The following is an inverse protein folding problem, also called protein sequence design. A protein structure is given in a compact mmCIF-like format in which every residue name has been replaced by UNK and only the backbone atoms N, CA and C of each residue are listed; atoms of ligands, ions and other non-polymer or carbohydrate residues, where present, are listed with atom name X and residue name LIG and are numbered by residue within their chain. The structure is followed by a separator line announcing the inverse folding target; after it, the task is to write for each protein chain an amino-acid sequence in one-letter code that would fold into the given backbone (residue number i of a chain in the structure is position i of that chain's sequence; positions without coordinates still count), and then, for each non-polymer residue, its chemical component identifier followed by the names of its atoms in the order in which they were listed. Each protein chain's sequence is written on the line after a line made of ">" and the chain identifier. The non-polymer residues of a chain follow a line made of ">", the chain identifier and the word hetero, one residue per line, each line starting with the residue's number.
data_IF_506020549534
#
_entry.id   IF_506020549534
#
_cell.length_a   1.000
_cell.length_b   1.000
_cell.length_c   1.000
_cell.angle_alpha   90.00
_cell.angle_beta   90.00
_cell.angle_gamma   90.00
#
_symmetry.space_group_name_H-M   'P 1'
#
loop_
_entity.id
_entity.type
_entity.pdbx_description
1 polymer ?
#
# COMPACT_ATOMS: atom_id res chain seq x y z
N UNK A 1 -0.72 46.15 -27.98
CA UNK A 1 -0.56 46.13 -26.69
C UNK A 1 -1.07 44.52 -26.81
N UNK A 2 -0.49 43.63 -27.14
CA UNK A 2 -0.50 42.18 -27.15
C UNK A 2 0.30 41.25 -26.48
N UNK A 3 0.99 41.75 -25.36
CA UNK A 3 1.59 40.36 -24.70
C UNK A 3 0.92 39.63 -23.70
N UNK A 4 0.32 40.12 -23.01
CA UNK A 4 -0.54 39.82 -21.93
C UNK A 4 -1.03 38.17 -21.87
N UNK A 5 -1.28 37.59 -23.15
CA UNK A 5 -2.60 36.67 -23.30
C UNK A 5 -1.33 35.34 -23.01
N UNK A 6 -0.50 35.24 -23.25
CA UNK A 6 0.74 33.97 -23.70
C UNK A 6 0.99 33.22 -22.13
N UNK A 7 1.34 34.57 -21.11
CA UNK A 7 1.64 33.59 -19.81
C UNK A 7 0.51 32.87 -19.39
N UNK A 8 -0.51 33.25 -19.54
CA UNK A 8 -1.40 32.65 -18.48
C UNK A 8 -1.76 30.76 -19.13
N UNK A 9 -1.45 30.83 -20.69
CA UNK A 9 -1.57 29.17 -20.97
C UNK A 9 -0.36 28.73 -20.21
N UNK A 10 0.78 29.10 -20.12
CA UNK A 10 2.44 28.69 -19.89
C UNK A 10 2.53 28.38 -18.45
N UNK A 11 0.97 29.33 -17.50
CA UNK A 11 1.18 28.35 -15.99
C UNK A 11 0.01 27.18 -15.28
N UNK A 12 -0.55 26.96 -16.69
CA UNK A 12 -1.40 25.50 -16.22
C UNK A 12 -0.62 24.39 -16.60
N UNK A 13 -0.03 24.43 -17.44
CA UNK A 13 0.91 23.45 -18.22
C UNK A 13 2.10 22.98 -16.45
N UNK A 14 2.24 23.82 -15.42
CA UNK A 14 3.48 23.52 -14.73
C UNK A 14 2.86 22.66 -13.50
N UNK A 15 1.67 22.96 -13.22
CA UNK A 15 0.50 22.52 -12.34
C UNK A 15 0.41 20.80 -12.47
N UNK A 16 0.23 20.47 -13.30
CA UNK A 16 -0.27 19.11 -13.71
C UNK A 16 1.06 17.79 -13.24
N UNK A 17 1.96 18.21 -13.58
CA UNK A 17 3.05 17.21 -13.48
C UNK A 17 3.67 17.14 -12.06
N UNK A 18 3.07 18.14 -11.05
CA UNK A 18 3.44 17.51 -9.66
C UNK A 18 2.40 16.71 -9.06
N UNK A 19 1.18 16.38 -9.30
CA UNK A 19 0.34 15.50 -9.32
C UNK A 19 0.45 14.24 -9.70
N UNK A 20 1.29 13.75 -10.29
CA UNK A 20 1.66 12.32 -11.06
C UNK A 20 2.52 11.61 -10.47
N UNK A 21 3.71 12.20 -9.47
CA UNK A 21 4.49 11.91 -8.51
C UNK A 21 4.22 10.82 -7.38
N UNK A 22 2.92 11.50 -6.70
CA UNK A 22 2.63 10.76 -5.42
C UNK A 22 1.94 9.17 -5.39
N UNK A 23 0.91 8.92 -6.75
CA UNK A 23 0.60 7.31 -6.98
C UNK A 23 1.47 6.57 -7.50
N UNK A 24 2.85 6.78 -7.73
CA UNK A 24 3.12 6.18 -8.45
C UNK A 24 4.39 5.48 -7.21
N UNK A 25 4.55 6.19 -6.10
CA UNK A 25 5.21 5.69 -4.85
C UNK A 25 4.50 4.96 -4.28
N UNK A 26 3.33 4.89 -4.21
CA UNK A 26 2.23 4.28 -3.19
C UNK A 26 1.99 3.16 -3.79
N UNK A 27 2.05 2.98 -5.35
CA UNK A 27 2.16 1.18 -5.62
C UNK A 27 3.55 0.34 -6.00
N UNK A 28 4.34 1.22 -5.70
CA UNK A 28 5.63 0.47 -5.54
C UNK A 28 5.48 -0.08 -3.71
N UNK A 29 5.29 0.41 -2.71
CA UNK A 29 5.51 0.26 -1.34
C UNK A 29 4.15 -0.95 -0.98
N UNK A 30 2.95 -0.86 -1.80
CA UNK A 30 2.09 -1.91 -2.17
C UNK A 30 2.01 -3.30 -2.71
N UNK A 31 2.90 -3.53 -3.99
CA UNK A 31 4.13 -4.81 -4.48
C UNK A 31 5.11 -4.93 -3.35
N UNK A 32 5.45 -4.25 -2.91
CA UNK A 32 6.61 -5.17 -1.80
C UNK A 32 6.44 -5.43 -0.55
N UNK A 33 4.70 -4.60 -0.13
CA UNK A 33 4.22 -5.45 1.17
C UNK A 33 3.87 -7.04 0.22
N UNK A 34 3.26 -6.85 -0.73
CA UNK A 34 2.25 -8.40 -1.08
C UNK A 34 3.42 -9.02 -0.84
N UNK A 35 4.76 -8.57 -1.88
CA UNK A 35 5.61 -9.75 -2.27
C UNK A 35 6.10 -10.32 -0.68
N UNK A 36 5.97 -9.59 0.28
CA UNK A 36 6.76 -10.06 1.43
C UNK A 36 5.25 -11.19 2.21
N UNK A 37 4.25 -10.49 1.98
CA UNK A 37 3.23 -11.36 2.18
C UNK A 37 3.35 -12.99 1.86
N UNK A 38 3.12 -12.62 0.25
CA UNK A 38 3.51 -13.86 -0.72
C UNK A 38 4.24 -14.89 -0.16
N UNK A 39 6.01 -13.93 0.42
CA UNK A 39 6.81 -15.19 0.94
C UNK A 39 6.52 -15.82 2.16
N UNK A 40 5.96 -14.77 3.13
CA UNK A 40 5.78 -15.30 4.55
C UNK A 40 4.52 -16.26 4.55
N UNK A 41 3.84 -16.32 3.52
CA UNK A 41 2.72 -17.52 2.92
C UNK A 41 3.33 -18.68 2.37
N UNK A 42 4.29 -18.36 1.43
CA UNK A 42 4.87 -19.97 0.92
C UNK A 42 5.55 -20.76 1.85
N UNK A 43 5.88 -19.73 2.74
CA UNK A 43 7.40 -19.93 4.02
C UNK A 43 6.44 -20.94 5.24
N UNK A 44 4.96 -20.82 5.12
CA UNK A 44 3.91 -21.12 6.03
C UNK A 44 4.34 -20.47 7.53
N UNK A 45 5.14 -19.34 7.36
CA UNK A 45 5.33 -18.67 8.71
C UNK A 45 4.52 -17.49 9.03
N UNK A 46 4.24 -17.17 10.54
CA UNK A 46 3.52 -15.97 11.18
C UNK A 46 4.16 -14.71 10.59
N UNK A 47 2.91 -14.02 10.76
CA UNK A 47 3.47 -12.06 10.10
C UNK A 47 3.06 -11.29 11.31
N UNK A 48 3.50 -10.46 11.83
CA UNK A 48 3.00 -9.36 12.53
C UNK A 48 2.60 -8.51 11.97
N UNK A 49 1.40 -7.91 11.27
CA UNK A 49 1.34 -6.75 10.69
C UNK A 49 0.88 -5.37 11.70
N UNK A 50 1.50 -4.57 11.26
CA UNK A 50 1.46 -2.90 11.63
C UNK A 50 0.14 -1.97 11.30
N UNK A 51 -0.82 -1.63 11.72
CA UNK A 51 -1.50 -0.87 10.97
C UNK A 51 -2.15 0.30 12.18
N UNK A 52 -2.29 1.35 11.80
CA UNK A 52 -2.26 2.60 12.14
C UNK A 52 -2.25 2.23 13.64
N UNK A 53 -0.77 1.78 13.87
CA UNK A 53 -0.07 1.96 15.04
C UNK A 53 -0.89 0.68 16.23
N UNK A 54 -1.65 -0.22 15.79
CA UNK A 54 -2.28 -1.31 15.96
C UNK A 54 -1.34 -2.66 15.07
N UNK A 55 -1.35 -3.91 16.14
CA UNK A 55 0.13 -4.91 15.63
C UNK A 55 -1.17 -6.17 15.73
N UNK A 56 -1.11 -6.33 14.30
CA UNK A 56 -2.50 -7.56 14.25
C UNK A 56 -1.75 -8.74 13.91
N UNK A 57 -1.38 -10.05 14.54
CA UNK A 57 -0.04 -11.49 14.56
C UNK A 57 -1.21 -12.45 13.70
N UNK A 58 -0.90 -13.33 12.35
CA UNK A 58 -1.56 -14.31 12.24
C UNK A 58 -0.56 -14.81 11.12
N UNK A 59 -1.36 -16.07 10.55
CA UNK A 59 -0.69 -16.69 9.32
C UNK A 59 -1.46 -16.40 8.40
N UNK A 60 -0.85 -16.12 7.11
CA UNK A 60 -1.20 -15.36 5.74
C UNK A 60 -1.95 -16.68 5.14
N UNK A 61 -3.33 -16.34 4.68
CA UNK A 61 -4.39 -17.31 4.41
C UNK A 61 -4.59 -17.17 2.87
N UNK A 62 -4.59 -15.89 2.03
CA UNK A 62 -5.50 -15.44 1.60
C UNK A 62 -5.02 -13.84 0.77
N UNK A 63 -4.52 -13.64 -0.58
CA UNK A 63 -3.86 -12.46 -0.77
C UNK A 63 -4.67 -11.60 -1.92
N UNK A 64 -5.47 -10.47 -1.96
CA UNK A 64 -5.99 -10.01 -2.61
C UNK A 64 -5.40 -9.00 -3.51
N UNK A 65 -4.36 -8.92 -4.35
CA UNK A 65 -4.01 -7.66 -4.85
C UNK A 65 -4.11 -6.44 -5.01
N UNK A 66 -3.58 -5.61 -4.86
CA UNK A 66 -4.16 -3.97 -4.20
C UNK A 66 -4.78 -4.33 -3.65
N UNK A 67 -5.80 -4.75 -2.91
CA UNK A 67 -6.94 -4.60 -1.95
C UNK A 67 -6.98 -5.17 -0.60
N UNK A 68 -6.62 -6.43 0.04
CA UNK A 68 -6.64 -7.07 1.16
C UNK A 68 -5.73 -8.31 1.37
N UNK A 69 -5.28 -8.63 3.06
CA UNK A 69 -4.55 -9.81 3.15
C UNK A 69 -5.30 -10.57 4.01
N UNK A 70 -5.60 -11.68 4.21
CA UNK A 70 -6.57 -12.30 5.10
C UNK A 70 -5.48 -12.92 6.02
N UNK A 71 -5.46 -12.84 7.02
CA UNK A 71 -4.64 -13.98 8.26
C UNK A 71 -5.84 -15.12 9.02
N UNK A 72 -5.26 -16.16 9.35
CA UNK A 72 -6.24 -16.82 10.38
C UNK A 72 -5.25 -16.92 11.91
N UNK A 73 -6.40 -15.92 12.55
CA UNK A 73 -5.58 -15.40 14.01
C UNK A 73 -6.10 -16.54 14.52
N UNK A 74 -5.29 -16.74 16.06
CA UNK A 74 -5.70 -17.61 17.22
C UNK A 74 -7.06 -17.11 17.79
N UNK A 75 -6.97 -15.53 18.15
CA UNK A 75 -7.92 -14.84 18.71
C UNK A 75 -8.75 -14.86 17.89
N UNK A 76 -8.56 -14.51 17.03
CA UNK A 76 -10.03 -13.95 16.10
C UNK A 76 -10.30 -15.13 14.99
N UNK A 77 -9.78 -16.20 14.96
CA UNK A 77 -10.25 -16.98 13.71
C UNK A 77 -9.71 -16.36 12.52
N UNK A 78 -10.06 -15.64 12.01
CA UNK A 78 -10.18 -14.85 10.92
C UNK A 78 -9.93 -13.29 10.39
N UNK A 79 -9.23 -12.27 10.05
CA UNK A 79 -9.03 -11.18 9.82
C UNK A 79 -8.33 -10.91 8.61
N UNK A 80 -9.17 -9.67 8.19
CA UNK A 80 -9.21 -8.78 6.98
C UNK A 80 -8.23 -7.75 6.98
N UNK A 81 -7.35 -7.58 6.39
CA UNK A 81 -6.59 -6.16 6.60
C UNK A 81 -6.55 -5.60 5.44
N UNK A 82 -6.56 -4.99 4.64
CA UNK A 82 -6.30 -3.94 3.76
C UNK A 82 -5.37 -3.09 3.85
N UNK A 83 -4.68 -3.42 2.56
CA UNK A 83 -3.37 -3.39 2.15
C UNK A 83 -2.50 -2.00 2.23
N UNK A 84 -3.88 -0.89 1.88
CA UNK A 84 -3.49 0.49 2.10
C UNK A 84 -3.82 0.98 3.76
N UNK A 85 -3.80 0.33 4.46
CA UNK A 85 -3.45 0.94 5.77
C UNK A 85 -2.16 0.20 6.42
N UNK A 86 -1.91 -1.12 5.76
CA UNK A 86 -0.19 -1.71 6.40
C UNK A 86 0.67 -0.64 6.40
N UNK A 87 1.07 -0.01 7.93
CA UNK A 87 2.52 1.10 7.63
C UNK A 87 3.42 -0.05 8.06
N UNK A 88 3.37 -1.40 8.31
CA UNK A 88 4.58 -1.90 8.01
C UNK A 88 4.54 -3.36 8.52
N UNK A 89 5.51 -4.49 8.12
CA UNK A 89 5.33 -5.66 8.77
C UNK A 89 6.58 -6.76 9.14
N UNK A 90 6.62 -7.36 9.19
CA UNK A 90 7.14 -8.44 10.12
C UNK A 90 7.05 -10.00 10.11
N UNK A 91 8.24 -10.77 9.49
CA UNK A 91 7.95 -12.46 9.69
C UNK A 91 8.82 -12.89 9.95
N UNK A 92 8.71 -13.47 10.41
CA UNK A 92 10.18 -14.77 11.17
C UNK A 92 10.45 -15.56 9.96
#
# INVERSE_FOLDING_TARGET
>A
MTTKRNLIRQSLAAVLICLSAGAALATDVIKGIEQALAQAQQEKKGVTLYVQGQTVGGGVVRIEPGQWVELRSQQYGRIIVRLDRIDGLAHS
#
